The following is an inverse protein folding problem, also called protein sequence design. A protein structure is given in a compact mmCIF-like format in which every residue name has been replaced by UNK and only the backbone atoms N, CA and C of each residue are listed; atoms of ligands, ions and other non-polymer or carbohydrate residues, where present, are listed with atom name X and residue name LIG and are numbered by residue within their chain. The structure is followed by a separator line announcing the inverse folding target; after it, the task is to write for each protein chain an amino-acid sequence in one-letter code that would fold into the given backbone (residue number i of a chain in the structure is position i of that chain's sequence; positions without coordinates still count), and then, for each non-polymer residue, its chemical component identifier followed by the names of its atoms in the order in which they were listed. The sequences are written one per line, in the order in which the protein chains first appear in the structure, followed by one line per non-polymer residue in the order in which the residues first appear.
data_IF_630771032473
#
_entry.id   IF_630771032473
#
_cell.length_a   1.000
_cell.length_b   1.000
_cell.length_c   1.000
_cell.angle_alpha   90.00
_cell.angle_beta   90.00
_cell.angle_gamma   90.00
#
_symmetry.space_group_name_H-M   'P 1'
#
loop_
_entity.id
_entity.type
_entity.pdbx_description
1 polymer ?
#
# COMPACT_ATOMS: atom_id res chain seq x y z
N UNK A 1 13.14 6.74 -4.31
CA UNK A 1 11.71 6.27 -3.82
C UNK A 1 10.71 6.97 -4.82
N UNK A 2 10.98 8.02 -5.40
CA UNK A 2 9.98 9.10 -6.47
C UNK A 2 9.74 8.48 -8.03
N UNK A 3 10.41 6.99 -8.04
CA UNK A 3 10.28 6.39 -9.26
C UNK A 3 9.20 5.32 -9.58
N UNK A 4 9.20 4.34 -7.36
CA UNK A 4 8.36 3.50 -7.15
C UNK A 4 6.92 4.17 -6.85
N UNK A 5 7.30 5.38 -6.34
CA UNK A 5 5.49 5.90 -6.32
C UNK A 5 4.90 6.67 -7.44
N UNK A 6 5.98 6.78 -8.86
CA UNK A 6 5.19 7.20 -10.08
C UNK A 6 4.86 5.42 -11.28
N UNK A 7 5.50 4.14 -10.81
CA UNK A 7 4.54 3.20 -10.92
C UNK A 7 3.82 2.79 -10.29
N UNK A 8 3.52 2.57 -9.15
CA UNK A 8 2.03 2.76 -8.42
C UNK A 8 0.85 3.48 -8.70
N UNK A 9 1.79 4.46 -9.16
CA UNK A 9 0.45 5.58 -9.64
C UNK A 9 0.28 5.59 -11.27
N UNK A 10 0.70 4.98 -12.04
CA UNK A 10 0.29 4.74 -13.30
C UNK A 10 -0.93 4.45 -13.75
N UNK A 11 -1.33 5.27 -14.45
CA UNK A 11 -2.57 5.04 -15.71
C UNK A 11 -2.17 3.57 -16.03
N UNK A 12 -0.95 3.03 -16.45
CA UNK A 12 -0.41 1.89 -17.61
C UNK A 12 -0.70 0.50 -16.53
N UNK A 13 -2.07 0.14 -16.27
CA UNK A 13 -2.19 -1.16 -15.51
C UNK A 13 -1.22 -1.99 -15.10
N UNK A 14 -0.31 -2.07 -16.17
CA UNK A 14 0.44 -3.65 -16.30
C UNK A 14 1.80 -2.40 -15.41
N UNK A 15 2.05 -1.86 -15.58
CA UNK A 15 3.28 -0.56 -14.82
C UNK A 15 2.71 -0.68 -13.50
N UNK A 16 1.19 -0.20 -13.09
CA UNK A 16 0.76 -0.55 -11.93
C UNK A 16 1.00 -1.63 -11.13
N UNK A 17 0.28 -2.44 -11.38
CA UNK A 17 -0.14 -3.46 -11.14
C UNK A 17 1.97 -4.01 -10.86
N UNK A 18 2.88 -3.97 -11.80
CA UNK A 18 4.16 -4.39 -11.42
C UNK A 18 4.92 -3.44 -9.91
N UNK A 19 4.62 -1.93 -10.05
CA UNK A 19 5.10 -1.36 -8.87
C UNK A 19 3.97 -1.94 -7.72
N UNK A 20 3.01 -2.02 -8.00
CA UNK A 20 2.65 -2.89 -6.31
C UNK A 20 2.56 -4.12 -5.95
N UNK A 21 3.12 -4.64 -6.89
CA UNK A 21 4.49 -6.35 -6.45
C UNK A 21 5.31 -5.94 -6.14
N UNK A 22 6.08 -5.15 -6.27
CA UNK A 22 7.64 -4.69 -6.22
C UNK A 22 7.38 -3.90 -4.67
N UNK A 23 6.71 -3.33 -4.50
CA UNK A 23 6.17 -2.41 -2.79
C UNK A 23 6.01 -3.99 -2.20
N UNK A 24 5.11 -4.60 -2.60
CA UNK A 24 4.61 -5.86 -1.98
C UNK A 24 5.59 -6.74 -1.37
N UNK A 25 6.34 -7.07 -2.48
CA UNK A 25 7.57 -8.01 -2.15
C UNK A 25 8.54 -7.40 -0.99
N UNK A 26 8.79 -5.97 -1.38
CA UNK A 26 10.04 -4.98 -0.33
C UNK A 26 9.18 -5.25 1.15
N UNK A 27 8.07 -5.09 1.26
CA UNK A 27 7.64 -5.19 2.60
C UNK A 27 7.44 -6.76 3.48
N UNK A 28 7.63 -7.56 2.55
CA UNK A 28 7.38 -8.89 2.53
C UNK A 28 8.47 -9.59 2.83
N UNK A 29 9.86 -9.22 2.21
CA UNK A 29 10.91 -9.23 2.13
C UNK A 29 11.98 -9.22 4.02
N UNK A 30 11.77 -8.06 4.41
CA UNK A 30 12.06 -7.83 5.49
C UNK A 30 11.67 -6.05 6.26
N UNK A 31 11.58 -6.39 7.93
CA UNK A 31 11.06 -5.57 8.54
C UNK A 31 11.98 -4.13 7.90
N UNK A 32 13.38 -4.26 7.87
CA UNK A 32 13.93 -3.23 7.18
C UNK A 32 13.63 -2.34 6.04
N UNK A 33 13.50 -3.64 5.09
CA UNK A 33 12.72 -2.56 4.02
C UNK A 33 11.51 -2.48 4.03
N UNK A 34 10.38 -2.98 4.83
CA UNK A 34 9.10 -2.30 5.34
C UNK A 34 9.58 -0.99 5.64
N UNK A 35 9.88 -0.88 6.55
CA UNK A 35 10.52 0.76 7.30
C UNK A 35 10.83 1.54 6.84
N UNK A 36 11.81 1.71 5.36
CA UNK A 36 11.88 2.16 4.66
C UNK A 36 11.16 2.29 3.45
N UNK A 37 9.98 2.05 3.51
CA UNK A 37 8.66 1.96 1.98
C UNK A 37 7.96 2.72 2.49
N UNK A 38 7.57 2.39 4.30
CA UNK A 38 6.41 3.48 4.80
C UNK A 38 6.83 4.96 5.29
N UNK A 39 8.42 4.89 5.51
CA UNK A 39 8.77 6.47 5.44
C UNK A 39 8.73 7.20 4.15
N UNK A 40 7.86 6.71 3.22
CA UNK A 40 7.73 7.30 2.36
C UNK A 40 6.38 7.60 1.62
N UNK A 41 5.99 8.33 0.40
CA UNK A 41 4.34 8.11 0.28
C UNK A 41 4.39 6.83 -0.36
N UNK A 42 4.57 5.90 -0.49
CA UNK A 42 4.16 4.78 -0.84
C UNK A 42 3.13 4.18 -0.35
N UNK A 43 2.98 4.46 0.92
CA UNK A 43 1.96 3.98 2.27
C UNK A 43 1.23 4.41 1.85
N UNK A 44 0.25 6.01 1.72
CA UNK A 44 -0.37 6.98 1.20
C UNK A 44 -1.09 6.02 0.02
N UNK A 45 -0.06 5.86 -0.83
CA UNK A 45 -0.29 5.49 -2.30
C UNK A 45 -1.06 4.17 -1.98
N UNK A 46 -0.61 3.02 -1.22
CA UNK A 46 -1.07 1.86 -0.89
C UNK A 46 -2.83 1.94 -0.29
N UNK A 47 -2.85 3.30 0.92
CA UNK A 47 -4.10 2.80 0.98
C UNK A 47 -4.84 3.35 0.52
N UNK A 48 -4.62 4.21 -0.51
CA UNK A 48 -5.75 4.86 -1.59
C UNK A 48 -6.41 3.63 -2.83
N UNK A 49 -5.17 3.38 -3.33
CA UNK A 49 -5.81 2.06 -3.82
C UNK A 49 -6.62 0.99 -3.18
N UNK A 50 -6.77 1.00 -2.27
CA UNK A 50 -7.10 -0.17 -1.60
C UNK A 50 -8.66 0.24 -1.13
N UNK A 51 -9.01 1.86 -1.30
CA UNK A 51 -10.12 2.29 -0.73
C UNK A 51 -11.21 1.40 -1.78
N UNK A 52 -12.22 1.18 -1.02
CA UNK A 52 -13.74 1.18 -2.51
C UNK A 52 -13.98 1.78 -3.36
N UNK A 53 -14.00 3.00 -3.20
CA UNK A 53 -14.20 4.15 -3.96
C UNK A 53 -13.61 4.28 -5.50
N UNK A 54 -12.32 3.23 -5.42
CA UNK A 54 -11.25 3.20 -6.21
C UNK A 54 -11.77 1.98 -7.33
N UNK A 55 -12.49 2.04 -8.31
CA UNK A 55 -12.86 0.81 -8.97
C UNK A 55 -12.11 0.99 -10.07
N UNK A 56 -11.35 1.44 -10.51
CA UNK A 56 -10.63 1.38 -11.70
C UNK A 56 -9.03 0.77 -11.31
N UNK A 57 -9.37 0.02 -10.65
CA UNK A 57 -7.97 -1.37 -10.53
C UNK A 57 -8.70 -2.22 -9.72
N UNK A 58 -7.69 -3.43 -10.55
CA UNK A 58 -7.59 -4.73 -10.46
C UNK A 58 -7.72 -5.19 -9.21
N UNK A 59 -9.12 -6.08 -8.61
CA UNK A 59 -9.07 -6.85 -7.72
C UNK A 59 -7.45 -7.72 -7.00
N UNK A 60 -6.86 -7.90 -7.67
CA UNK A 60 -5.57 -8.29 -7.27
C UNK A 60 -4.70 -7.56 -6.93
N UNK A 61 -4.89 -6.40 -7.61
CA UNK A 61 -3.39 -5.46 -7.69
C UNK A 61 -4.03 -4.62 -6.24
N UNK A 62 -5.22 -4.64 -5.99
CA UNK A 62 -5.77 -4.08 -4.64
C UNK A 62 -5.19 -5.28 -3.24
N UNK A 63 -5.78 -6.36 -3.51
CA UNK A 63 -5.20 -7.58 -2.72
C UNK A 63 -3.84 -7.60 -2.57
N UNK A 64 -2.66 -7.44 -3.62
CA UNK A 64 -1.64 -7.30 -3.20
C UNK A 64 -1.33 -6.12 -2.16
N UNK A 65 -2.06 -4.99 -2.21
CA UNK A 65 -1.94 -3.56 -1.78
C UNK A 65 -2.38 -3.75 0.07
N UNK A 66 -3.32 -4.40 -0.18
CA UNK A 66 -3.83 -5.22 1.78
C UNK A 66 -2.89 -5.76 2.17
N UNK A 67 -2.26 -6.69 1.38
CA UNK A 67 -1.58 -7.72 2.01
C UNK A 67 -0.16 -7.14 2.55
N UNK A 68 -0.19 -5.96 1.79
CA UNK A 68 0.98 -5.06 2.08
C UNK A 68 1.00 -4.72 3.63
N UNK A 69 -0.29 -3.66 3.32
CA UNK A 69 -0.78 -3.23 4.43
C UNK A 69 -0.73 -3.84 5.80
N UNK A 70 -1.37 -5.11 5.52
CA UNK A 70 -1.56 -6.15 6.89
C UNK A 70 0.09 -6.81 7.03
N UNK A 71 1.04 -6.81 6.64
CA UNK A 71 2.10 -6.98 6.87
C UNK A 71 3.11 -6.23 7.41
N UNK A 72 2.72 -4.55 7.04
CA UNK A 72 2.94 -3.95 7.92
C UNK A 72 2.88 -3.44 9.34
N UNK A 73 1.27 -3.82 9.35
CA UNK A 73 1.07 -4.10 10.81
C UNK A 73 0.93 -4.78 11.55
N UNK A 74 1.33 -6.28 11.17
CA UNK A 74 2.06 -7.34 11.44
C UNK A 74 3.79 -7.20 12.22
N UNK A 75 4.35 -6.18 11.47
CA UNK A 75 5.50 -5.01 11.63
C UNK A 75 5.49 -4.46 13.07
N UNK A 76 4.57 -3.76 13.33
CA UNK A 76 4.01 -2.88 14.28
C UNK A 76 4.90 -1.44 13.17
N UNK A 77 5.09 -1.45 12.44
CA UNK A 77 5.07 0.02 11.19
C UNK A 77 3.82 0.82 11.23
N UNK A 78 2.68 0.22 10.95
CA UNK A 78 1.09 1.24 10.87
C UNK A 78 0.61 0.86 12.06
N UNK A 79 -0.71 1.42 12.37
CA UNK A 79 -1.34 0.91 12.92
C UNK A 79 -2.45 0.49 11.61
N UNK A 80 -3.52 -0.43 12.71
CA UNK A 80 -5.14 -1.08 11.83
C UNK A 80 -5.76 0.58 11.49
N UNK A 81 -6.50 0.59 10.25
CA UNK A 81 -7.03 1.37 9.93
C UNK A 81 -8.49 0.85 10.89
N UNK A 82 -8.29 1.31 11.76
CA UNK A 82 -10.02 1.42 12.85
C UNK A 82 -11.01 2.41 12.44
N UNK A 83 -11.36 1.94 11.24
CA UNK A 83 -12.35 3.35 10.26
C UNK A 83 -12.53 4.53 11.97
N UNK A 84 -12.39 5.53 11.29
CA UNK A 84 -12.69 6.62 12.59
C UNK A 84 -13.89 5.99 13.56
N UNK A 85 -13.78 5.94 14.69
CA UNK A 85 -13.86 5.80 15.96
C UNK A 85 -14.41 7.41 15.66
N UNK A 86 -15.47 7.98 15.58
CA UNK A 86 -16.33 9.03 16.07
C UNK A 86 -16.67 9.21 17.39
N UNK A 87 -15.61 10.11 17.86
CA UNK A 87 -15.58 10.65 18.78
C UNK A 87 -16.40 11.39 19.49
N UNK A 88 -17.32 10.68 19.96
CA UNK A 88 -18.96 11.44 20.53
C UNK A 88 -18.63 11.64 21.59
N UNK A 89 -18.36 13.10 21.63
CA UNK A 89 -18.25 14.34 23.12
C UNK A 89 -19.66 14.63 22.82
#
# INVERSE_FOLDING_TARGET
HEIMCKLVASEDKELQHRGVVIVYNLIQASRQTAEKVIETNLLELLMAITQPVVNDIDEKVKKYAEDALKKAEEWKLIKPNEGEEVESD
#
